data_IF_772834862881
#
_entry.id   IF_772834862881
#
_cell.length_a   1.000
_cell.length_b   1.000
_cell.length_c   1.000
_cell.angle_alpha   90.00
_cell.angle_beta   90.00
_cell.angle_gamma   90.00
#
_symmetry.space_group_name_H-M   'P 1'
#
loop_
_entity.id
_entity.type
_entity.pdbx_description
1 polymer ?
#
# COMPACT_ATOMS: atom_id res chain seq x y z
N UNK A 1 39.70 4.22 -30.89
CA UNK A 1 38.29 4.32 -30.09
C UNK A 1 37.69 3.53 -31.23
N UNK A 2 37.51 3.23 -32.08
CA UNK A 2 36.58 2.20 -32.92
C UNK A 2 36.34 0.96 -32.42
N UNK A 3 37.78 0.84 -31.72
CA UNK A 3 37.95 -0.86 -31.67
C UNK A 3 37.02 -1.09 -29.97
N UNK A 4 37.02 0.12 -29.00
CA UNK A 4 36.84 0.39 -28.09
C UNK A 4 35.09 0.39 -27.80
N UNK A 5 34.55 0.77 -28.90
CA UNK A 5 33.08 0.84 -29.31
C UNK A 5 32.59 -0.11 -30.08
N UNK A 6 33.18 -1.36 -30.50
CA UNK A 6 32.89 -2.36 -31.21
C UNK A 6 32.86 -3.73 -30.39
N UNK A 7 34.22 -3.11 -29.31
CA UNK A 7 34.27 -5.05 -27.90
C UNK A 7 32.84 -4.25 -27.19
N UNK A 8 32.51 -2.93 -26.75
CA UNK A 8 31.59 -2.54 -25.67
C UNK A 8 30.12 -3.24 -26.73
N UNK A 9 29.94 -2.67 -28.07
CA UNK A 9 28.63 -3.16 -28.86
C UNK A 9 28.69 -4.92 -28.79
N UNK A 10 29.50 -5.18 -28.72
CA UNK A 10 29.53 -7.04 -28.91
C UNK A 10 29.30 -7.75 -27.81
N UNK A 11 30.00 -6.89 -26.56
CA UNK A 11 29.51 -7.65 -25.26
C UNK A 11 27.76 -6.73 -25.26
N UNK A 12 27.02 -5.94 -25.63
CA UNK A 12 25.84 -5.66 -24.92
C UNK A 12 25.01 -6.67 -25.70
N UNK A 13 25.63 -7.37 -26.96
CA UNK A 13 24.91 -8.20 -27.71
C UNK A 13 25.11 -9.20 -26.76
N UNK A 14 26.00 -10.14 -26.37
CA UNK A 14 25.83 -11.14 -25.85
C UNK A 14 25.24 -11.20 -24.59
N UNK A 15 25.12 -9.93 -23.74
CA UNK A 15 24.37 -10.23 -22.54
C UNK A 15 23.02 -10.39 -22.98
N UNK A 16 22.45 -9.42 -23.68
CA UNK A 16 21.15 -9.53 -24.52
C UNK A 16 20.84 -10.85 -24.96
N UNK A 17 21.74 -11.77 -25.30
CA UNK A 17 21.54 -13.20 -26.12
C UNK A 17 21.04 -13.93 -24.36
N UNK A 18 22.03 -13.52 -23.81
CA UNK A 18 22.22 -14.60 -22.84
C UNK A 18 20.96 -14.37 -21.72
N UNK A 19 20.58 -13.09 -21.94
CA UNK A 19 19.19 -12.79 -21.29
C UNK A 19 18.25 -13.49 -21.75
N UNK A 20 18.00 -13.34 -22.99
CA UNK A 20 16.89 -14.21 -23.97
C UNK A 20 17.15 -15.46 -23.66
N UNK A 21 17.86 -15.96 -23.53
CA UNK A 21 18.23 -17.50 -23.38
C UNK A 21 17.54 -17.84 -21.67
N UNK A 22 18.49 -17.57 -21.25
CA UNK A 22 17.63 -17.22 -19.58
C UNK A 22 16.04 -17.42 -19.49
N UNK A 23 15.76 -16.24 -20.49
CA UNK A 23 14.00 -15.87 -20.07
C UNK A 23 13.35 -17.26 -20.91
N UNK A 24 14.17 -17.80 -21.83
CA UNK A 24 13.47 -18.84 -22.55
C UNK A 24 13.36 -19.94 -21.75
N UNK A 25 14.52 -19.97 -20.98
CA UNK A 25 14.32 -21.32 -20.05
C UNK A 25 13.53 -21.40 -18.78
N UNK A 26 13.03 -20.05 -18.58
CA UNK A 26 12.31 -19.38 -17.58
C UNK A 26 10.77 -19.95 -17.87
N UNK A 27 10.58 -19.61 -19.03
CA UNK A 27 9.31 -19.63 -19.52
C UNK A 27 8.97 -21.05 -19.72
N UNK A 28 10.06 -22.09 -20.44
CA UNK A 28 9.97 -23.60 -20.19
C UNK A 28 9.98 -23.99 -19.62
N UNK A 29 9.77 -23.78 -17.93
CA UNK A 29 9.75 -24.23 -16.76
C UNK A 29 8.70 -23.95 -16.41
N UNK A 30 7.36 -23.12 -16.96
CA UNK A 30 6.04 -23.01 -15.84
C UNK A 30 5.31 -24.30 -15.82
N UNK A 31 5.02 -24.22 -14.90
CA UNK A 31 3.96 -25.27 -14.34
C UNK A 31 2.60 -25.34 -15.21
N UNK A 32 2.12 -23.92 -15.56
CA UNK A 32 1.14 -23.56 -16.46
C UNK A 32 1.60 -23.68 -17.88
N UNK A 33 0.79 -24.22 -19.05
CA UNK A 33 1.51 -24.01 -20.16
C UNK A 33 0.83 -23.44 -20.92
N UNK A 34 -0.05 -22.37 -20.49
CA UNK A 34 -0.73 -21.65 -20.93
C UNK A 34 -1.31 -20.50 -20.28
N UNK A 35 -1.34 -18.85 -20.36
CA UNK A 35 -2.13 -17.70 -19.61
C UNK A 35 -3.20 -18.67 -19.43
N UNK A 36 -4.36 -18.74 -20.52
CA UNK A 36 -5.70 -20.08 -19.98
C UNK A 36 -6.18 -20.63 -19.27
N UNK A 37 -4.84 -21.80 -18.80
CA UNK A 37 -4.44 -22.81 -17.78
C UNK A 37 -4.52 -21.76 -16.34
N UNK A 38 -3.24 -20.94 -16.05
CA UNK A 38 -2.92 -20.15 -15.31
C UNK A 38 -4.36 -19.63 -14.56
N UNK A 39 -4.70 -18.99 -15.46
CA UNK A 39 -6.11 -18.11 -15.21
C UNK A 39 -6.79 -19.14 -14.89
N UNK A 40 -7.52 -20.44 -15.11
CA UNK A 40 -8.62 -21.16 -14.54
C UNK A 40 -7.82 -21.49 -13.06
N UNK A 41 -6.41 -21.92 -13.26
CA UNK A 41 -6.04 -21.87 -11.62
C UNK A 41 -5.98 -21.26 -10.63
N UNK A 42 -5.68 -20.35 -10.91
CA UNK A 42 -5.98 -18.62 -10.23
C UNK A 42 -7.19 -18.23 -9.68
N UNK A 43 -8.02 -18.66 -10.77
CA UNK A 43 -9.88 -18.19 -10.28
C UNK A 43 -9.84 -19.15 -9.37
N UNK A 44 -9.93 -20.60 -9.41
CA UNK A 44 -9.92 -21.35 -8.36
C UNK A 44 -9.92 -21.24 -7.51
N UNK A 45 -8.48 -20.82 -6.66
CA UNK A 45 -7.44 -20.90 -5.53
C UNK A 45 -8.79 -19.37 -4.23
N UNK A 46 -8.82 -18.41 -5.86
CA UNK A 46 -9.25 -17.23 -5.32
C UNK A 46 -10.43 -17.10 -5.09
N UNK A 47 -11.63 -18.24 -5.43
CA UNK A 47 -12.94 -18.87 -4.90
C UNK A 47 -13.05 -19.17 -3.83
N UNK A 48 -11.76 -19.69 -3.55
CA UNK A 48 -11.54 -21.19 -2.67
C UNK A 48 -11.40 -19.84 -1.17
N UNK A 49 -9.98 -18.92 -1.28
CA UNK A 49 -9.86 -18.30 -0.22
C UNK A 49 -11.19 -17.17 -0.06
N UNK A 50 -11.78 -16.69 -1.13
CA UNK A 50 -12.88 -15.84 -0.83
C UNK A 50 -13.83 -16.39 0.03
N UNK A 51 -14.93 -17.92 -0.25
CA UNK A 51 -15.20 -18.53 0.43
C UNK A 51 -14.51 -18.83 1.95
N UNK A 52 -13.38 -19.24 2.19
CA UNK A 52 -13.15 -19.12 3.26
C UNK A 52 -12.69 -17.96 4.63
N UNK A 53 -12.26 -16.74 3.41
CA UNK A 53 -11.97 -15.93 4.15
C UNK A 53 -13.17 -14.76 4.11
N UNK A 54 -14.78 -15.45 3.97
CA UNK A 54 -15.72 -14.64 3.82
C UNK A 54 -15.90 -13.17 3.05
N UNK A 55 -14.90 -12.90 2.53
CA UNK A 55 -14.59 -12.12 1.37
C UNK A 55 -14.89 -12.03 -0.11
N UNK A 56 -15.65 -11.09 -0.52
CA UNK A 56 -15.88 -10.71 -2.08
C UNK A 56 -14.21 -11.17 -2.95
N UNK A 57 -14.24 -12.58 -4.13
CA UNK A 57 -13.58 -12.44 -4.98
C UNK A 57 -13.16 -11.37 -5.68
N UNK A 58 -13.29 -10.67 -5.92
CA UNK A 58 -12.98 -9.80 -6.57
C UNK A 58 -11.93 -8.55 -6.10
N UNK A 59 -12.22 -8.97 -4.81
CA UNK A 59 -11.31 -8.19 -3.82
C UNK A 59 -10.15 -8.86 -3.65
N UNK A 60 -10.11 -10.09 -3.51
CA UNK A 60 -9.04 -11.52 -3.48
C UNK A 60 -8.30 -10.88 -4.73
N UNK A 61 -8.95 -10.99 -6.09
CA UNK A 61 -8.25 -10.41 -7.72
C UNK A 61 -7.46 -9.71 -7.50
N UNK A 62 -8.46 -8.63 -6.94
CA UNK A 62 -7.62 -6.93 -6.89
C UNK A 62 -6.09 -7.35 -6.46
N UNK A 63 -6.35 -7.47 -4.47
CA UNK A 63 -5.01 -7.68 -4.03
C UNK A 63 -4.01 -8.47 -5.05
N UNK A 64 -4.11 -9.86 -5.12
CA UNK A 64 -3.26 -10.50 -6.02
C UNK A 64 -2.88 -9.80 -7.26
N UNK A 65 -3.76 -9.41 -7.85
CA UNK A 65 -2.90 -8.00 -9.23
C UNK A 65 -2.16 -7.16 -8.65
N UNK A 66 -2.72 -6.33 -7.29
CA UNK A 66 -1.67 -5.43 -6.93
C UNK A 66 -0.61 -5.87 -6.25
N UNK A 67 -0.64 -6.98 -5.81
CA UNK A 67 0.84 -7.66 -5.40
C UNK A 67 1.82 -7.64 -6.46
N UNK A 68 1.50 -8.28 -7.14
CA UNK A 68 2.11 -8.34 -8.86
C UNK A 68 2.97 -6.85 -9.21
N UNK A 69 1.88 -5.93 -9.41
CA UNK A 69 2.47 -4.84 -9.84
C UNK A 69 3.22 -4.55 -9.17
N UNK A 70 3.20 -4.39 -7.36
CA UNK A 70 3.96 -3.96 -6.15
C UNK A 70 5.40 -4.84 -6.70
N UNK A 71 5.15 -6.21 -6.82
CA UNK A 71 6.33 -7.42 -6.71
C UNK A 71 7.42 -6.75 -7.82
N UNK A 72 6.88 -6.32 -9.13
CA UNK A 72 7.62 -5.98 -10.29
C UNK A 72 8.43 -4.62 -10.57
N UNK A 73 7.53 -3.92 -9.75
CA UNK A 73 8.30 -2.18 -9.36
C UNK A 73 9.63 -2.90 -8.33
N UNK A 74 9.31 -3.57 -7.16
CA UNK A 74 10.31 -3.58 -6.35
C UNK A 74 11.70 -4.12 -6.33
N UNK A 75 11.21 -5.27 -7.84
CA UNK A 75 12.10 -6.22 -8.32
C UNK A 75 13.34 -4.86 -8.80
N UNK A 76 12.57 -4.41 -9.46
CA UNK A 76 13.85 -3.72 -10.32
C UNK A 76 14.28 -2.23 -9.71
N UNK A 77 13.44 -1.40 -8.87
CA UNK A 77 14.27 -0.50 -8.28
C UNK A 77 13.29 -0.55 -6.68
N UNK A 78 14.14 -1.21 -5.65
CA UNK A 78 13.62 -1.19 -4.23
C UNK A 78 13.73 -0.55 -3.50
N UNK A 79 14.27 0.60 -4.28
CA UNK A 79 15.14 2.23 -3.13
C UNK A 79 13.71 3.14 -3.10
N UNK A 80 13.45 3.34 -4.56
CA UNK A 80 12.61 4.83 -5.05
C UNK A 80 11.15 4.44 -4.26
N UNK A 81 10.40 3.33 -4.21
CA UNK A 81 9.28 3.38 -3.78
C UNK A 81 9.00 3.04 -2.18
N UNK A 82 7.79 3.07 -1.56
CA UNK A 82 7.10 3.27 -0.84
C UNK A 82 5.81 3.09 -0.75
N UNK A 83 5.26 1.79 -0.62
CA UNK A 83 3.87 1.62 -0.52
C UNK A 83 3.16 2.16 0.68
N UNK A 84 1.98 2.60 0.46
CA UNK A 84 1.69 3.57 1.34
C UNK A 84 0.01 3.70 1.83
N UNK A 85 -0.67 4.23 2.34
CA UNK A 85 -2.28 3.90 2.35
C UNK A 85 -2.93 2.35 2.73
N UNK A 86 -4.30 2.02 2.56
CA UNK A 86 -4.52 0.75 2.24
C UNK A 86 -3.48 -0.58 2.24
N UNK A 87 -3.12 -0.24 1.21
CA UNK A 87 -2.01 -1.67 0.44
C UNK A 87 -0.74 -1.60 1.69
N UNK A 88 -0.42 -1.17 2.26
CA UNK A 88 0.88 -0.78 3.31
C UNK A 88 0.18 -1.17 4.62
N UNK A 89 -0.87 -0.82 4.52
CA UNK A 89 -1.55 -1.52 5.90
C UNK A 89 -2.22 -2.98 6.05
N UNK A 90 -2.47 -3.36 4.43
CA UNK A 90 -2.78 -4.95 4.28
C UNK A 90 -1.54 -5.73 4.00
N UNK A 91 -0.39 -5.18 4.16
CA UNK A 91 1.11 -5.89 4.07
C UNK A 91 1.28 -6.18 5.33
N UNK A 92 0.92 -5.57 6.02
CA UNK A 92 1.02 -5.51 8.06
C UNK A 92 0.39 -6.29 8.77
N UNK A 93 -1.01 -6.65 8.62
CA UNK A 93 -1.81 -7.14 9.02
C UNK A 93 -2.91 -7.94 8.45
N UNK A 94 -3.36 -9.06 8.77
CA UNK A 94 -4.95 -9.54 8.31
C UNK A 94 -6.04 -8.97 8.38
N UNK A 95 -5.46 -7.94 9.77
CA UNK A 95 -6.79 -7.38 10.01
C UNK A 95 -7.83 -6.07 9.16
N UNK A 96 -6.81 -5.70 8.24
CA UNK A 96 -6.93 -4.72 7.57
C UNK A 96 -8.36 -4.74 6.31
N UNK A 97 -8.85 -4.05 6.37
CA UNK A 97 -9.74 -3.45 5.85
C UNK A 97 -9.38 -3.34 4.22
N UNK A 98 -10.98 -4.02 3.40
CA UNK A 98 -10.44 -4.03 1.90
C UNK A 98 -10.15 -2.86 1.14
N UNK A 99 -9.31 -2.38 0.07
CA UNK A 99 -8.90 -1.33 -0.41
C UNK A 99 -8.85 -1.47 -2.18
N UNK A 100 -9.38 -0.66 -2.92
CA UNK A 100 -9.85 -0.42 -4.16
C UNK A 100 -8.51 0.28 -4.85
N UNK A 101 -7.59 0.66 -4.20
CA UNK A 101 -6.56 1.71 -4.61
C UNK A 101 -5.05 1.12 -4.23
N UNK A 102 -4.08 1.49 -5.41
CA UNK A 102 -2.56 0.82 -4.73
C UNK A 102 -1.97 2.53 -4.57
N UNK A 103 -1.58 3.20 -3.29
CA UNK A 103 -1.12 4.46 -2.89
C UNK A 103 0.89 4.08 -3.03
N UNK A 104 1.67 4.53 -3.39
CA UNK A 104 2.77 4.72 -3.56
C UNK A 104 2.93 6.29 -3.26
N UNK A 105 4.00 6.28 -2.69
CA UNK A 105 5.11 7.36 -2.80
C UNK A 105 6.60 7.01 -3.39
N UNK A 106 6.97 8.02 -4.69
CA UNK A 106 7.88 7.91 -5.08
C UNK A 106 8.60 8.92 -4.80
N UNK A 107 10.09 8.65 -4.22
CA UNK A 107 11.44 9.85 -4.31
C UNK A 107 12.06 10.29 -5.58
N UNK A 108 11.72 9.35 -6.51
CA UNK A 108 12.03 9.57 -7.84
C UNK A 108 11.50 11.09 -8.44
N UNK A 109 11.31 11.19 -9.51
CA UNK A 109 10.74 12.55 -10.76
C UNK A 109 10.12 11.85 -11.41
N UNK A 110 9.41 12.74 -12.09
CA UNK A 110 7.95 12.52 -12.42
C UNK A 110 8.47 12.14 -13.73
N UNK A 111 9.84 12.30 -14.84
CA UNK A 111 9.88 11.74 -16.11
C UNK A 111 10.25 10.49 -15.75
N UNK A 112 11.14 10.04 -14.22
CA UNK A 112 11.52 8.73 -13.99
C UNK A 112 10.47 7.56 -13.84
N UNK A 113 9.34 8.23 -13.17
CA UNK A 113 8.16 7.20 -12.70
C UNK A 113 7.15 7.14 -14.09
N UNK A 114 7.32 7.78 -14.79
CA UNK A 114 6.20 6.72 -15.94
C UNK A 114 6.80 5.58 -16.68
N UNK A 115 8.11 5.93 -16.55
CA UNK A 115 9.24 4.79 -17.01
C UNK A 115 9.25 3.64 -16.42
N UNK A 116 9.68 3.35 -15.27
CA UNK A 116 9.63 2.41 -14.10
C UNK A 116 8.13 1.82 -14.15
N UNK A 117 6.66 2.75 -14.06
CA UNK A 117 5.58 1.95 -14.13
C UNK A 117 5.64 1.26 -15.42
N UNK A 118 6.12 2.00 -16.84
CA UNK A 118 5.66 0.98 -17.95
C UNK A 118 6.59 0.14 -18.09
N UNK A 119 7.44 -0.26 -17.38
CA UNK A 119 8.69 -1.07 -17.11
C UNK A 119 8.03 -2.58 -16.23
N UNK A 120 7.68 -1.91 -15.13
CA UNK A 120 6.78 -2.91 -14.18
C UNK A 120 5.51 -3.13 -15.09
N UNK A 121 5.01 -3.01 -15.45
CA UNK A 121 3.75 -3.59 -15.98
C UNK A 121 4.35 -4.46 -16.96
N UNK A 122 5.62 -4.82 -17.62
CA UNK A 122 5.81 -6.07 -18.82
C UNK A 122 5.52 -6.97 -18.08
N UNK A 123 5.33 -8.45 -18.41
CA UNK A 123 5.28 -9.65 -18.38
C UNK A 123 6.92 -10.05 -17.98
N UNK A 124 7.31 -10.61 -17.01
CA UNK A 124 8.55 -11.55 -16.30
C UNK A 124 8.31 -12.70 -17.05
N UNK A 125 9.64 -13.16 -17.29
CA UNK A 125 9.75 -14.46 -17.78
C UNK A 125 10.02 -15.19 -16.49
N UNK A 126 8.67 -16.71 -16.93
CA UNK A 126 8.59 -17.41 -15.86
C UNK A 126 6.93 -17.43 -15.58
N UNK A 127 6.69 -15.77 -15.80
CA UNK A 127 5.03 -15.78 -14.96
C UNK A 127 4.32 -15.64 -15.79
N UNK A 128 2.81 -15.27 -15.87
CA UNK A 128 1.83 -15.09 -17.04
C UNK A 128 1.43 -13.48 -16.92
N UNK A 129 0.64 -12.99 -17.63
CA UNK A 129 -0.05 -11.97 -17.44
C UNK A 129 0.90 -10.55 -17.35
N UNK A 130 0.28 -9.51 -18.08
CA UNK A 130 0.90 -8.21 -18.24
C UNK A 130 0.07 -7.36 -18.01
N UNK A 131 0.45 -5.91 -17.33
CA UNK A 131 -0.25 -4.72 -17.06
C UNK A 131 -0.41 -3.77 -18.11
N UNK A 132 -1.69 -3.43 -18.13
CA UNK A 132 -2.15 -1.94 -18.75
C UNK A 132 -2.05 -0.60 -17.63
N UNK A 133 -1.05 0.64 -17.63
CA UNK A 133 -0.90 1.02 -16.33
C UNK A 133 -0.88 2.62 -16.91
N UNK A 134 -1.72 3.55 -17.13
CA UNK A 134 -1.86 4.65 -16.95
C UNK A 134 -2.24 5.94 -16.08
N UNK A 135 -1.01 6.79 -15.99
CA UNK A 135 -0.98 7.80 -14.99
C UNK A 135 -1.30 9.32 -15.70
N UNK A 136 -1.88 10.19 -15.19
CA UNK A 136 -2.04 11.45 -15.55
C UNK A 136 -1.67 12.52 -14.15
N UNK A 137 -1.48 13.66 -14.38
CA UNK A 137 -1.30 14.73 -13.38
C UNK A 137 -2.10 14.65 -12.44
N UNK A 138 -2.15 14.52 -10.88
CA UNK A 138 -3.50 14.92 -10.45
C UNK A 138 -3.25 16.08 -9.76
N UNK A 139 -4.30 16.42 -8.27
CA UNK A 139 -4.75 18.17 -8.26
C UNK A 139 -3.78 18.40 -7.16
N UNK A 140 -2.13 17.85 -6.91
CA UNK A 140 -1.45 18.79 -6.31
C UNK A 140 -0.05 18.36 -6.57
N UNK A 141 1.20 19.05 -6.38
CA UNK A 141 2.62 19.38 -7.13
C UNK A 141 3.07 17.47 -6.39
N UNK A 142 3.39 16.83 -7.72
CA UNK A 142 4.07 15.45 -7.77
C UNK A 142 2.91 14.68 -7.25
N UNK A 143 1.55 15.03 -7.72
CA UNK A 143 0.88 13.81 -7.29
C UNK A 143 0.21 13.57 -8.67
N UNK A 144 0.02 11.67 -8.65
CA UNK A 144 -0.51 10.87 -10.00
C UNK A 144 -1.44 10.09 -9.61
N UNK A 145 -2.48 10.58 -10.38
CA UNK A 145 -3.91 9.68 -10.26
C UNK A 145 -3.66 8.56 -12.00
N UNK A 146 -3.81 7.53 -11.31
CA UNK A 146 -4.06 6.30 -12.76
C UNK A 146 -4.88 5.43 -12.58
N UNK A 147 -4.72 4.03 -13.37
CA UNK A 147 -5.74 3.12 -13.66
C UNK A 147 -4.64 2.08 -13.83
N UNK A 148 -4.09 1.08 -12.68
CA UNK A 148 -3.89 -0.48 -13.13
C UNK A 148 -4.71 -1.69 -13.98
N UNK A 149 -4.38 -1.93 -15.21
CA UNK A 149 -5.28 -3.08 -15.41
C UNK A 149 -4.37 -4.14 -15.26
N UNK A 150 -4.87 -5.43 -15.04
CA UNK A 150 -3.88 -7.15 -14.94
C UNK A 150 -5.11 -7.68 -16.11
N UNK A 151 -3.88 -7.76 -17.47
CA UNK A 151 -4.46 -8.76 -18.26
C UNK A 151 -4.19 -10.40 -17.99
N UNK A 152 -4.85 -10.99 -18.06
CA UNK A 152 -4.45 -12.76 -18.48
C UNK A 152 -5.42 -13.16 -19.42
N UNK A 153 -4.63 -13.65 -20.81
CA UNK A 153 -4.93 -14.77 -21.58
C UNK A 153 -5.87 -13.18 -22.20
N UNK A 154 -5.18 -12.07 -22.75
CA UNK A 154 -5.57 -11.39 -23.11
C UNK A 154 -6.84 -10.37 -23.02
N UNK A 155 -7.25 -10.85 -21.95
CA UNK A 155 -8.58 -9.94 -21.59
C UNK A 155 -8.00 -9.43 -19.61
N UNK A 156 -9.37 -8.34 -19.36
CA UNK A 156 -9.28 -7.91 -18.39
C UNK A 156 -9.77 -9.01 -17.48
N UNK A 157 -8.43 -8.74 -16.40
CA UNK A 157 -8.63 -10.07 -15.18
C UNK A 157 -9.20 -8.97 -13.90
N UNK A 158 -8.27 -8.00 -13.38
CA UNK A 158 -8.56 -7.03 -12.75
C UNK A 158 -7.99 -5.57 -12.65
N UNK A 159 -8.57 -4.60 -12.03
CA UNK A 159 -8.71 -2.96 -12.63
C UNK A 159 -8.68 -2.54 -10.82
N UNK A 160 -7.36 -1.58 -10.65
CA UNK A 160 -7.67 -1.18 -9.42
C UNK A 160 -6.76 0.30 -10.20
N UNK A 161 -7.67 1.34 -9.28
CA UNK A 161 -6.96 2.64 -8.77
C UNK A 161 -5.30 3.29 -8.46
N UNK A 162 -4.79 4.02 -9.21
CA UNK A 162 -2.86 4.13 -9.00
C UNK A 162 -2.78 5.50 -8.73
N UNK A 163 -2.64 6.46 -7.23
CA UNK A 163 -2.34 7.29 -6.84
C UNK A 163 -1.38 7.37 -5.88
N UNK A 164 -0.07 8.02 -6.85
CA UNK A 164 1.43 8.08 -6.88
C UNK A 164 1.76 9.66 -6.44
N UNK A 165 2.14 9.78 -5.09
CA UNK A 165 3.09 11.27 -5.10
C UNK A 165 4.69 10.85 -4.99
N UNK A 166 5.30 11.58 -5.88
CA UNK A 166 6.79 11.68 -6.79
C UNK A 166 7.52 13.03 -6.02
N UNK A 167 8.12 12.30 -5.86
CA UNK A 167 9.57 13.61 -5.01
C UNK A 167 9.10 13.95 -3.71
N UNK A 168 8.47 12.68 -3.04
CA UNK A 168 8.37 12.12 -1.44
C UNK A 168 9.37 12.52 -0.86
N UNK A 169 10.18 13.38 0.15
CA UNK A 169 10.95 12.84 1.30
C UNK A 169 10.19 12.06 2.68
N UNK A 170 10.83 11.82 2.91
CA UNK A 170 10.10 10.74 4.31
C UNK A 170 11.11 10.80 5.28
N UNK A 171 10.23 11.88 6.34
CA UNK A 171 11.07 12.27 7.46
C UNK A 171 11.37 10.98 8.65
N UNK A 172 11.25 9.35 8.48
CA UNK A 172 11.40 8.54 9.06
C UNK A 172 11.65 7.47 8.03
N UNK A 173 12.64 6.71 8.74
CA UNK A 173 13.00 5.36 7.34
C UNK A 173 11.84 4.81 7.21
N UNK A 174 11.57 4.43 6.41
CA UNK A 174 10.47 3.12 5.77
C UNK A 174 11.18 1.92 6.46
N UNK A 175 9.45 1.30 6.58
CA UNK A 175 10.06 0.09 6.92
C UNK A 175 9.91 -1.41 6.01
N UNK A 176 10.14 -2.22 6.51
CA UNK A 176 10.35 -3.33 5.46
C UNK A 176 9.75 -4.32 5.99
N UNK A 177 8.93 -4.84 4.69
CA UNK A 177 8.26 -6.23 5.06
C UNK A 177 8.33 -6.74 3.96
N UNK A 178 8.03 -8.00 3.82
CA UNK A 178 7.64 -8.99 3.24
C UNK A 178 6.47 -9.53 3.12
N UNK A 179 5.24 -9.40 2.50
CA UNK A 179 4.18 -9.24 2.50
C UNK A 179 3.97 -10.82 1.80
N UNK A 180 3.03 -11.68 3.24
CA UNK A 180 2.75 -12.89 2.84
C UNK A 180 1.79 -12.81 1.04
N UNK A 181 2.08 -14.08 0.33
CA UNK A 181 1.70 -14.08 -1.05
C UNK A 181 0.00 -14.25 -0.33
N UNK A 182 -1.01 -13.24 -1.54
CA UNK A 182 -2.42 -13.29 -1.18
C UNK A 182 -3.13 -14.61 -1.91
N UNK A 183 -2.22 -15.15 -3.17
CA UNK A 183 -2.64 -16.34 -3.23
C UNK A 183 -1.23 -17.38 -3.56
N UNK A 184 -1.29 -17.92 -3.19
CA UNK A 184 -0.65 -19.32 -3.33
C UNK A 184 -0.47 -20.02 -4.79
N UNK A 185 0.26 -19.68 -5.74
CA UNK A 185 0.15 -20.49 -6.86
C UNK A 185 1.63 -20.13 -7.94
N UNK A 186 2.01 -21.52 -8.41
CA UNK A 186 2.78 -21.64 -9.30
C UNK A 186 3.16 -20.73 -10.05
N UNK A 187 4.21 -20.19 -10.78
CA UNK A 187 4.59 -19.18 -11.58
C UNK A 187 4.38 -17.97 -11.48
N UNK A 188 4.85 -17.95 -10.26
CA UNK A 188 4.58 -16.48 -9.62
C UNK A 188 6.22 -16.33 -8.48
N UNK A 189 6.74 -15.62 -9.20
CA UNK A 189 7.84 -15.14 -8.48
C UNK A 189 7.30 -14.46 -6.70
N UNK A 190 8.12 -15.30 -5.71
CA UNK A 190 8.08 -14.71 -4.04
C UNK A 190 8.45 -13.39 -4.20
N UNK A 191 7.45 -12.85 -3.48
CA UNK A 191 7.45 -11.24 -3.17
C UNK A 191 8.80 -10.77 -2.24
N UNK A 192 9.96 -9.79 -3.04
CA UNK A 192 10.95 -9.64 -2.22
C UNK A 192 10.33 -8.34 -1.57
N UNK A 193 11.49 -8.08 -0.36
CA UNK A 193 11.19 -7.32 0.55
C UNK A 193 10.53 -5.47 -0.14
N UNK A 194 9.26 -5.27 0.45
CA UNK A 194 8.68 -4.14 0.05
C UNK A 194 8.84 -2.84 1.10
N UNK A 195 9.61 -1.24 0.58
CA UNK A 195 9.57 -0.76 1.82
C UNK A 195 7.71 0.07 2.18
N UNK A 196 7.66 0.53 3.13
CA UNK A 196 6.29 0.70 3.66
C UNK A 196 6.59 2.05 4.27
N UNK A 197 5.73 3.01 4.21
CA UNK A 197 5.57 4.01 5.21
C UNK A 197 6.17 3.50 6.45
N UNK A 198 6.86 4.49 7.41
CA UNK A 198 6.72 4.02 8.69
C UNK A 198 5.84 4.27 9.53
N UNK A 199 5.50 2.98 10.65
CA UNK A 199 4.24 3.19 11.14
C UNK A 199 3.87 4.38 11.92
N UNK A 200 4.80 5.48 12.68
CA UNK A 200 4.38 6.37 12.76
C UNK A 200 3.79 7.73 11.36
N UNK A 201 4.49 7.49 10.87
CA UNK A 201 4.44 8.12 9.56
C UNK A 201 2.81 7.82 9.01
N UNK A 202 2.83 6.69 8.75
CA UNK A 202 1.42 6.49 8.26
C UNK A 202 0.37 6.70 9.01
N UNK A 203 0.60 6.15 10.75
CA UNK A 203 -0.96 6.60 11.90
C UNK A 203 -0.84 8.33 11.80
N UNK A 204 -0.21 9.10 11.59
CA UNK A 204 0.42 10.75 11.51
C UNK A 204 -0.66 11.30 10.35
N UNK A 205 -0.38 10.52 8.81
CA UNK A 205 -1.08 10.51 7.57
C UNK A 205 -2.64 10.03 8.01
N UNK A 206 -3.00 9.76 8.66
CA UNK A 206 -4.51 8.93 9.12
C UNK A 206 -4.78 10.08 9.82
N UNK A 207 -3.93 10.11 10.64
CA UNK A 207 -5.08 11.16 11.89
C UNK A 207 -5.39 12.50 11.35
N UNK A 208 -4.19 12.77 10.63
CA UNK A 208 -4.44 14.33 10.34
C UNK A 208 -5.39 14.31 8.89
N UNK A 209 -5.72 13.17 7.97
CA UNK A 209 -6.82 12.81 7.18
C UNK A 209 -8.19 13.06 7.69
N UNK A 210 -8.27 12.93 8.81
CA UNK A 210 -9.10 12.54 9.43
C UNK A 210 -10.06 13.84 9.98
N UNK A 211 -8.95 15.32 10.12
CA UNK A 211 -9.59 16.58 10.49
C UNK A 211 -9.10 17.63 9.33
N UNK A 212 -9.47 17.13 8.32
CA UNK A 212 -8.49 17.90 7.01
C UNK A 212 -9.75 18.31 6.53
N UNK A 213 -9.72 19.70 6.29
CA UNK A 213 -11.32 20.08 5.36
C UNK A 213 -11.54 20.10 3.84
N UNK A 214 -12.34 19.91 3.79
CA UNK A 214 -12.51 19.30 2.31
C UNK A 214 -13.83 20.94 1.49
N UNK A 215 -14.09 20.41 0.31
CA UNK A 215 -14.69 21.20 -0.84
C UNK A 215 -14.95 22.72 -0.91
N UNK A 216 -15.24 23.49 -2.04
CA UNK A 216 -14.71 23.93 -2.66
C UNK A 216 -14.70 25.91 -1.46
N UNK A 217 -15.35 25.12 -0.30
CA UNK A 217 -15.58 26.79 0.24
C UNK A 217 -14.20 26.60 1.55
N UNK A 218 -13.70 24.82 1.59
CA UNK A 218 -12.74 24.60 2.57
C UNK A 218 -13.21 24.06 4.48
N UNK A 219 -14.12 24.29 3.98
CA UNK A 219 -15.33 24.33 5.39
C UNK A 219 -15.93 22.39 5.89
N UNK A 220 -15.78 21.34 5.12
CA UNK A 220 -16.66 20.25 5.32
C UNK A 220 -15.60 19.16 5.67
N UNK A 221 -16.39 18.85 6.76
CA UNK A 221 -15.56 18.02 7.36
C UNK A 221 -14.97 16.94 6.63
N UNK A 222 -14.58 16.23 7.06
CA UNK A 222 -13.60 14.95 6.39
C UNK A 222 -14.95 13.57 6.88
N UNK A 223 -15.11 12.86 5.35
CA UNK A 223 -16.35 12.03 5.35
C UNK A 223 -15.45 10.58 5.45
N UNK A 224 -14.15 10.99 5.42
CA UNK A 224 -13.35 9.57 5.33
C UNK A 224 -12.99 8.48 6.96
N UNK A 225 -14.58 7.88 7.13
CA UNK A 225 -14.33 7.35 8.78
C UNK A 225 -13.28 6.10 8.69
N UNK A 226 -12.90 5.19 7.35
CA UNK A 226 -11.77 4.46 7.65
C UNK A 226 -10.48 4.67 7.90
N UNK A 227 -10.10 6.11 8.20
CA UNK A 227 -8.99 6.90 8.48
C UNK A 227 -8.96 6.31 10.20
N UNK A 228 -10.05 6.14 10.69
CA UNK A 228 -9.57 6.24 12.09
C UNK A 228 -9.79 4.57 12.42
N UNK A 229 -10.38 3.71 11.45
CA UNK A 229 -10.43 2.02 11.75
C UNK A 229 -8.83 1.89 11.31
N UNK A 230 -8.18 2.46 10.62
CA UNK A 230 -6.48 2.34 9.87
C UNK A 230 -5.77 2.85 11.22
N UNK A 231 -6.06 3.61 12.01
CA UNK A 231 -5.44 3.97 13.41
C UNK A 231 -5.51 2.73 14.09
N UNK A 232 -6.55 2.49 14.22
CA UNK A 232 -7.38 1.04 15.55
C UNK A 232 -7.03 0.50 15.26
N UNK A 233 -6.69 -0.22 14.03
CA UNK A 233 -6.05 -1.54 12.92
C UNK A 233 -4.22 -1.36 13.53
N UNK A 234 -3.67 0.06 13.14
CA UNK A 234 -2.37 -0.08 13.54
C UNK A 234 -2.08 -0.27 14.92
N UNK A 235 -2.48 0.30 15.97
CA UNK A 235 -2.26 0.36 17.32
C UNK A 235 -2.58 -1.20 17.70
N UNK A 236 -3.12 -2.00 16.89
CA UNK A 236 -3.46 -3.16 17.56
C UNK A 236 -2.53 -4.26 16.90
N UNK A 237 -1.64 -3.78 16.09
CA UNK A 237 -0.40 -4.66 15.39
C UNK A 237 0.86 -4.19 15.11
N UNK A 238 1.04 -2.72 15.59
CA UNK A 238 2.84 -2.64 15.06
C UNK A 238 3.12 -1.60 16.44
N UNK A 239 4.59 -1.30 17.03
CA UNK A 239 4.87 -1.12 18.22
C UNK A 239 5.14 0.33 17.64
N UNK A 240 5.15 1.31 18.32
CA UNK A 240 5.71 2.92 18.08
C UNK A 240 6.63 3.14 18.89
N UNK A 241 7.24 4.29 18.90
CA UNK A 241 7.91 5.50 19.62
C UNK A 241 7.24 6.25 19.89
N UNK A 242 7.15 6.67 20.77
CA UNK A 242 6.12 8.10 21.08
C UNK A 242 6.86 9.09 20.75
N UNK A 243 7.74 9.94 20.41
CA UNK A 243 8.78 10.74 20.28
C UNK A 243 8.35 11.13 18.70
N UNK A 244 8.54 9.54 18.07
CA UNK A 244 8.77 9.53 16.40
C UNK A 244 7.14 9.82 16.40
N UNK A 245 6.08 9.22 16.81
CA UNK A 245 4.42 9.68 16.55
C UNK A 245 4.25 10.99 16.33
N UNK A 246 5.19 12.16 17.66
CA UNK A 246 4.51 12.94 17.76
C UNK A 246 5.16 13.94 17.32
N UNK A 247 6.44 13.63 16.85
CA UNK A 247 7.26 14.12 15.57
C UNK A 247 6.07 14.00 14.36
N UNK A 248 5.69 12.90 13.64
CA UNK A 248 5.41 12.46 12.60
C UNK A 248 4.02 13.66 12.64
N UNK A 249 3.32 13.45 13.73
CA UNK A 249 1.94 14.60 13.74
C UNK A 249 2.10 15.79 13.12
N UNK A 250 3.01 16.79 14.03
CA UNK A 250 3.28 17.69 14.08
C UNK A 250 3.83 17.73 12.53
N UNK A 251 4.45 17.28 11.47
CA UNK A 251 4.69 16.88 10.11
C UNK A 251 3.61 16.98 9.75
N UNK A 252 2.60 16.14 10.18
CA UNK A 252 1.47 16.15 9.11
C UNK A 252 0.24 17.52 9.04
N UNK A 253 0.21 17.93 10.76
CA UNK A 253 -0.13 19.39 11.19
C UNK A 253 0.23 20.77 10.42
N UNK A 254 1.62 20.89 10.36
CA UNK A 254 2.69 21.65 9.44
C UNK A 254 1.80 21.84 7.84
N UNK A 255 2.21 20.29 7.49
CA UNK A 255 1.61 20.91 6.24
C UNK A 255 0.58 20.96 5.75
N UNK A 256 -0.56 20.47 6.13
CA UNK A 256 -2.16 20.61 5.83
C UNK A 256 -2.38 21.61 6.98
N UNK A 257 -1.84 22.62 7.15
CA UNK A 257 -2.16 23.66 7.76
C UNK A 257 -3.49 23.18 8.79
N UNK A 258 -3.18 22.55 9.90
CA UNK A 258 -4.09 21.81 10.33
C UNK A 258 -3.41 21.59 12.27
N UNK A 259 -4.57 21.26 13.35
CA UNK A 259 -4.27 21.08 14.26
C UNK A 259 -5.15 19.98 14.96
N UNK A 260 -4.34 18.74 15.33
CA UNK A 260 -5.39 17.69 15.94
C UNK A 260 -5.99 17.53 17.10
N UNK A 261 -6.98 17.51 17.42
CA UNK A 261 -7.88 17.90 18.63
C UNK A 261 -7.19 17.18 19.52
N UNK A 262 -6.99 17.56 20.63
CA UNK A 262 -7.09 16.69 21.91
C UNK A 262 -7.53 16.92 22.89
N UNK A 263 -8.41 16.03 23.83
CA UNK A 263 -8.93 14.67 23.40
C UNK A 263 -9.02 14.25 21.43
N UNK A 264 -9.14 13.33 21.34
CA UNK A 264 -9.43 12.97 19.84
C UNK A 264 -10.86 13.32 19.65
N UNK A 265 -11.68 13.68 18.66
CA UNK A 265 -13.02 13.77 18.49
C UNK A 265 -13.13 13.53 17.18
N UNK A 266 -14.31 13.16 16.44
CA UNK A 266 -15.45 12.51 15.51
C UNK A 266 -15.01 13.93 14.85
N UNK A 267 -14.95 13.89 13.87
CA UNK A 267 -15.00 15.30 12.86
C UNK A 267 -16.32 15.64 12.46
N UNK A 268 -17.42 14.77 12.45
CA UNK A 268 -18.63 14.93 12.27
C UNK A 268 -19.48 13.75 13.08
N UNK A 269 -20.96 14.09 13.30
CA UNK A 269 -22.47 13.12 13.04
C UNK A 269 -22.06 12.15 12.76
N UNK A 270 -21.86 12.25 11.16
CA UNK A 270 -21.93 11.30 10.05
C UNK A 270 -21.27 10.17 10.27
N UNK A 271 -19.83 10.21 11.16
CA UNK A 271 -18.60 9.26 11.17
C UNK A 271 -19.31 8.09 12.08
N UNK A 272 -20.38 8.39 12.89
CA UNK A 272 -21.50 7.31 13.83
C UNK A 272 -22.07 6.41 12.80
N UNK A 273 -22.39 7.05 11.84
CA UNK A 273 -23.43 6.63 11.04
C UNK A 273 -22.66 5.38 9.77
N UNK A 274 -21.46 6.03 9.47
CA UNK A 274 -20.88 5.34 7.88
C UNK A 274 -19.70 4.61 8.43
N UNK A 275 -19.40 4.89 9.93
CA UNK A 275 -18.00 4.23 10.26
C UNK A 275 -17.94 2.61 10.07
N UNK A 276 -19.49 2.00 10.74
CA UNK A 276 -19.73 0.28 10.84
C UNK A 276 -19.56 -0.41 9.53
N UNK A 277 -20.11 0.52 7.90
CA UNK A 277 -20.33 0.02 7.15
C UNK A 277 -18.39 -0.41 6.66
N UNK A 278 -17.96 1.11 6.96
CA UNK A 278 -16.81 0.95 7.00
C UNK A 278 -15.93 -0.28 6.77
N UNK A 279 -16.07 -0.60 8.68
CA UNK A 279 -15.12 -1.81 8.82
C UNK A 279 -15.66 -3.60 9.27
N UNK A 280 -16.79 -2.95 8.51
CA UNK A 280 -17.80 -4.70 8.08
C UNK A 280 -16.61 -5.91 8.14
N UNK A 281 -15.76 -5.24 6.76
CA UNK A 281 -14.67 -6.60 6.44
C UNK A 281 -13.35 -6.44 7.26
N UNK A 282 -13.44 -5.87 8.31
CA UNK A 282 -11.89 -5.65 9.05
C UNK A 282 -11.92 -6.78 10.01
N UNK A 283 -10.66 -6.83 10.15
CA UNK A 283 -10.42 -8.00 11.50
C UNK A 283 -10.96 -7.34 12.76
N UNK A 284 -11.73 -5.99 12.82
CA UNK A 284 -11.54 -5.77 14.33
C UNK A 284 -12.75 -6.52 15.39
N UNK A 285 -12.39 -6.52 16.37
CA UNK A 285 -13.66 -7.01 17.65
C UNK A 285 -14.77 -6.09 17.16
N UNK A 286 -15.70 -7.04 17.97
CA UNK A 286 -17.44 -6.04 17.40
C UNK A 286 -17.18 -5.14 18.07
N UNK A 287 -16.73 -5.21 19.20
CA UNK A 287 -17.17 -3.47 20.44
C UNK A 287 -16.17 -2.37 19.04
N UNK A 288 -14.86 -3.06 18.42
CA UNK A 288 -14.27 -1.66 17.69
C UNK A 288 -15.05 -1.30 16.72
N UNK A 289 -16.59 -1.88 16.32
CA UNK A 289 -17.28 -1.60 15.15
C UNK A 289 -18.10 -0.59 15.34
N UNK A 290 -17.81 0.60 16.48
CA UNK A 290 -18.84 1.60 16.99
C UNK A 290 -17.92 3.01 17.20
N UNK A 291 -18.03 3.75 16.18
CA UNK A 291 -17.04 5.06 16.11
C UNK A 291 -16.54 5.25 17.53
N UNK A 292 -17.36 5.45 18.36
CA UNK A 292 -16.82 6.34 19.49
C UNK A 292 -16.01 5.32 20.59
N UNK A 293 -16.17 3.77 20.07
CA UNK A 293 -15.50 2.88 20.96
C UNK A 293 -14.34 3.14 20.29
N UNK A 294 -14.35 2.92 18.93
CA UNK A 294 -12.92 3.13 17.95
C UNK A 294 -12.31 4.45 18.47
N UNK A 295 -12.66 5.74 18.78
CA UNK A 295 -12.10 6.90 19.20
C UNK A 295 -11.45 6.75 20.37
N UNK A 296 -12.34 5.98 21.31
CA UNK A 296 -11.49 6.37 22.63
C UNK A 296 -10.36 5.17 22.68
N UNK A 297 -10.35 4.00 21.28
CA UNK A 297 -9.23 3.41 21.36
C UNK A 297 -8.43 4.22 21.06
N UNK A 298 -8.48 5.31 19.70
CA UNK A 298 -7.40 5.79 18.86
C UNK A 298 -6.33 7.08 19.90
N UNK A 299 -7.89 7.54 21.21
CA UNK A 299 -7.10 8.91 21.41
C UNK A 299 -6.09 7.91 22.26
N UNK A 300 -6.82 6.82 22.79
CA UNK A 300 -5.40 6.05 24.30
C UNK A 300 -3.91 5.89 23.17
N UNK A 301 -4.09 5.29 22.26
CA UNK A 301 -2.98 5.38 21.26
C UNK A 301 -2.43 6.93 20.64
N UNK A 302 -3.11 7.50 20.26
CA UNK A 302 -2.37 8.83 19.68
C UNK A 302 -2.71 9.87 20.33
N UNK A 303 -3.72 10.04 20.84
CA UNK A 303 -3.96 11.34 22.03
C UNK A 303 -3.49 11.52 22.96
N UNK A 304 -2.98 10.17 23.65
CA UNK A 304 -1.85 10.36 24.59
C UNK A 304 -0.55 11.15 24.73
N UNK A 305 -0.07 10.49 23.39
CA UNK A 305 0.80 11.41 23.06
C UNK A 305 0.70 12.74 22.59
N UNK A 306 0.12 13.17 22.30
CA UNK A 306 -0.85 14.70 21.49
C UNK A 306 -0.51 15.39 22.67
N UNK A 307 -1.28 14.90 23.54
CA UNK A 307 -1.77 16.05 25.42
C UNK A 307 -0.50 15.95 26.01
N UNK A 308 0.51 14.84 25.85
CA UNK A 308 1.84 15.22 26.59
C UNK A 308 1.66 14.09 27.83
N UNK A 309 0.31 13.46 27.91
CA UNK A 309 0.60 12.26 28.89
C UNK A 309 1.54 11.18 28.99
N UNK A 310 1.73 10.76 27.75
CA UNK A 310 3.56 10.16 27.46
C UNK A 310 4.24 11.10 26.52
N UNK A 311 5.27 11.02 27.05
CA UNK A 311 5.98 12.03 26.40
C UNK A 311 7.40 11.10 25.84
N UNK A 312 7.92 10.72 26.33
CA UNK A 312 8.50 9.13 25.70
C UNK A 312 7.95 7.23 26.28
N UNK A 313 8.66 6.35 25.32
CA UNK A 313 8.12 4.88 25.49
C UNK A 313 7.62 4.51 24.56
N UNK A 314 7.38 3.35 24.29
CA UNK A 314 6.89 2.72 23.47
C UNK A 314 5.88 2.10 23.64
N UNK A 315 5.16 2.08 22.51
CA UNK A 315 3.68 1.18 22.67
C UNK A 315 3.67 0.18 22.23
N UNK A 316 2.73 -0.95 22.85
CA UNK A 316 2.56 -1.94 22.95
C UNK A 316 1.17 -2.70 22.71
N UNK A 317 1.09 -3.58 20.94
CA UNK A 317 0.14 -3.50 20.46
C UNK A 317 -0.65 -4.79 21.39
N UNK A 318 -0.29 -5.26 21.69
CA UNK A 318 -0.87 -6.85 22.41
C UNK A 318 -1.79 -6.26 23.87
N UNK A 319 -0.77 -5.55 24.67
CA UNK A 319 -1.11 -4.69 26.19
C UNK A 319 -1.99 -3.62 25.52
N UNK A 320 -2.19 -2.88 24.27
CA UNK A 320 -2.88 -1.90 23.98
C UNK A 320 -2.52 -0.31 24.98
N UNK A 321 -1.11 -0.31 25.26
CA UNK A 321 -0.85 0.85 26.22
C UNK A 321 0.73 1.01 25.94
N UNK A 322 1.19 1.81 26.55
CA UNK A 322 2.31 3.02 26.60
C UNK A 322 3.49 2.54 27.45
N UNK A 323 4.07 1.56 27.56
CA UNK A 323 5.20 1.58 28.31
C UNK A 323 6.03 2.35 28.43
N UNK A 324 6.37 3.38 29.49
CA UNK A 324 7.22 4.22 29.84
C UNK A 324 8.82 4.48 29.64
N UNK A 325 9.58 5.03 29.47
CA UNK A 325 11.23 4.56 29.22
C UNK A 325 11.52 4.34 30.64
#
# INVERSE_FOLDING_TARGET
MRARAQESHDRVAALEQREREIEELLDARRTYGSEAAFRAALNTRIREIARTXGVDSXEVARRFALQQXVSRLFDRDPESWXVTGGTALQYRTAEARATADLDLAATRGVEDLTAALTAAARRRAGEHGEFVVTVSPGSGPGAFTGKITYLLNGSRFSVAKLDVAAGRQFPFEPDTXVPDPVVAIDDVRPMSAVRTYSVSSHVADKVAAMYELHGSSGESPSTRSHDLADIVILSRCARVDAXELRAAVRXQEQRRGLVVPTPLSLPSEQWRRSYPARVAQAGLPAELRDADAALVEADRFVGAVLDGRVQAGTWDPDRRSWNPL
#
